data_IF_177675372751
#
_entry.id   IF_177675372751
#
_cell.length_a   1.000
_cell.length_b   1.000
_cell.length_c   1.000
_cell.angle_alpha   90.00
_cell.angle_beta   90.00
_cell.angle_gamma   90.00
#
_symmetry.space_group_name_H-M   'P 1'
#
loop_
_entity.id
_entity.type
_entity.pdbx_description
1 polymer ?
#
# COMPACT_ATOMS: atom_id res chain seq x y z
N UNK A 1 -36.66 2.14 -19.87
CA UNK A 1 -35.69 1.93 -19.20
C UNK A 1 -34.37 1.66 -20.27
N UNK A 2 -33.34 2.67 -20.55
CA UNK A 2 -32.23 2.58 -21.46
C UNK A 2 -31.90 1.21 -20.56
N UNK A 3 -31.39 0.41 -21.21
CA UNK A 3 -30.47 -0.58 -20.98
C UNK A 3 -29.05 -0.87 -20.55
N UNK A 4 -28.46 -1.14 -20.02
CA UNK A 4 -27.14 -0.78 -19.30
C UNK A 4 -26.16 -1.34 -20.81
N UNK A 5 -26.79 -2.35 -21.22
CA UNK A 5 -26.19 -3.30 -22.46
C UNK A 5 -26.06 -2.55 -23.41
N UNK A 6 -26.31 -0.83 -23.60
CA UNK A 6 -25.83 -0.27 -24.89
C UNK A 6 -24.49 0.27 -24.36
N UNK A 7 -23.98 0.79 -22.99
CA UNK A 7 -23.11 1.52 -22.88
C UNK A 7 -21.70 0.85 -23.15
N UNK A 8 -21.58 -0.54 -23.00
CA UNK A 8 -21.01 -1.57 -23.10
C UNK A 8 -20.31 -1.44 -24.79
N UNK A 9 -21.31 -2.02 -25.28
CA UNK A 9 -21.51 -1.91 -27.13
C UNK A 9 -20.84 -0.46 -27.45
N UNK A 10 -20.89 0.64 -27.26
CA UNK A 10 -20.81 1.92 -27.33
C UNK A 10 -19.16 1.92 -27.16
N UNK A 11 -18.52 1.11 -25.63
CA UNK A 11 -17.40 1.83 -25.37
C UNK A 11 -16.35 0.97 -25.68
N UNK A 12 -17.26 -0.03 -26.61
CA UNK A 12 -16.56 -1.33 -27.79
C UNK A 12 -15.99 -1.20 -28.90
N UNK A 13 -16.90 -0.45 -29.11
CA UNK A 13 -16.74 0.14 -31.04
C UNK A 13 -16.11 1.30 -30.84
N UNK A 14 -16.43 2.21 -29.95
CA UNK A 14 -15.19 3.55 -29.65
C UNK A 14 -13.63 3.39 -29.56
N UNK A 15 -13.07 2.01 -28.57
CA UNK A 15 -12.31 1.04 -28.18
C UNK A 15 -11.66 0.74 -29.35
N UNK A 16 -12.34 0.17 -29.78
CA UNK A 16 -11.74 -1.04 -31.49
C UNK A 16 -11.77 0.39 -32.55
N UNK A 17 -12.50 1.29 -32.75
CA UNK A 17 -12.00 2.62 -33.42
C UNK A 17 -10.76 3.30 -33.15
N UNK A 18 -10.29 3.51 -31.92
CA UNK A 18 -9.11 3.87 -31.08
C UNK A 18 -8.25 3.42 -31.73
N UNK A 19 -8.20 1.69 -31.71
CA UNK A 19 -7.56 0.63 -31.66
C UNK A 19 -6.86 0.86 -33.30
N UNK A 20 -7.80 1.12 -34.20
CA UNK A 20 -7.75 0.98 -35.85
C UNK A 20 -7.17 2.14 -35.68
N UNK A 21 -6.84 3.60 -35.77
CA UNK A 21 -6.30 4.54 -35.38
C UNK A 21 -4.83 4.55 -34.70
N UNK A 22 -4.64 3.98 -33.87
CA UNK A 22 -3.45 3.62 -33.47
C UNK A 22 -2.71 2.72 -33.99
N UNK A 23 -3.15 1.42 -35.26
CA UNK A 23 -2.43 0.34 -35.75
C UNK A 23 -2.31 -0.68 -34.58
N UNK A 24 -2.98 -0.23 -33.62
CA UNK A 24 -3.38 -2.05 -32.58
C UNK A 24 -4.29 -3.12 -33.14
N UNK A 25 -3.58 -3.31 -34.57
CA UNK A 25 -4.30 -4.89 -34.67
C UNK A 25 -4.81 -6.01 -34.35
N UNK A 26 -3.25 -6.33 -32.91
CA UNK A 26 -3.70 -7.12 -32.10
C UNK A 26 -4.48 -6.94 -31.38
N UNK A 27 -4.92 -6.10 -30.87
CA UNK A 27 -6.20 -6.22 -29.44
C UNK A 27 -7.36 -5.79 -30.49
N UNK A 28 -7.59 -5.39 -31.60
CA UNK A 28 -8.72 -5.96 -32.70
C UNK A 28 -8.82 -7.48 -32.58
N UNK A 29 -7.97 -8.18 -32.83
CA UNK A 29 -7.68 -9.93 -32.98
C UNK A 29 -8.61 -10.32 -32.03
N UNK A 30 -7.79 -9.75 -30.86
CA UNK A 30 -8.12 -10.40 -29.30
C UNK A 30 -10.19 -10.16 -29.16
N UNK A 31 -10.09 -9.12 -29.45
CA UNK A 31 -11.37 -8.56 -29.46
C UNK A 31 -12.77 -9.54 -29.84
N UNK A 32 -11.93 -10.30 -31.38
CA UNK A 32 -12.67 -10.91 -32.42
C UNK A 32 -13.43 -10.08 -33.73
N UNK A 33 -12.50 -8.90 -33.87
CA UNK A 33 -12.93 -7.77 -35.08
C UNK A 33 -11.86 -8.49 -36.14
N UNK A 34 -12.25 -9.08 -37.09
CA UNK A 34 -12.07 -9.53 -38.56
C UNK A 34 -11.51 -8.39 -39.29
N UNK A 35 -11.07 -8.42 -40.46
CA UNK A 35 -10.98 -7.68 -41.88
C UNK A 35 -12.21 -7.30 -41.74
N UNK A 36 -13.59 -7.91 -42.01
CA UNK A 36 -14.49 -7.66 -42.61
C UNK A 36 -15.40 -6.71 -41.25
N UNK A 37 -15.22 -6.78 -40.36
CA UNK A 37 -15.84 -5.88 -38.74
C UNK A 37 -14.85 -4.40 -39.07
N UNK A 38 -13.51 -4.55 -39.45
CA UNK A 38 -12.72 -3.59 -39.46
C UNK A 38 -13.42 -2.77 -40.39
N UNK A 39 -13.65 -3.38 -41.75
CA UNK A 39 -13.98 -2.37 -42.95
C UNK A 39 -15.16 -2.18 -42.90
N UNK A 40 -16.11 -2.35 -42.02
CA UNK A 40 -17.28 -1.90 -41.82
C UNK A 40 -17.85 -0.88 -40.62
N UNK A 41 -15.99 -0.45 -40.11
CA UNK A 41 -16.21 0.31 -38.59
C UNK A 41 -15.57 1.45 -39.27
N UNK A 42 -14.99 1.40 -40.65
CA UNK A 42 -14.61 2.66 -40.93
C UNK A 42 -15.26 3.35 -41.67
N UNK A 43 -16.27 2.47 -42.36
CA UNK A 43 -17.30 2.88 -43.11
C UNK A 43 -18.48 3.69 -42.39
N UNK A 44 -18.50 3.27 -41.04
CA UNK A 44 -19.21 3.24 -40.36
C UNK A 44 -19.81 5.50 -39.66
N UNK A 45 -21.11 5.83 -39.59
CA UNK A 45 -21.69 7.31 -39.84
C UNK A 45 -21.63 7.10 -38.42
N UNK A 46 -21.74 8.83 -38.37
CA UNK A 46 -22.53 9.13 -36.92
C UNK A 46 -24.20 8.88 -36.96
N UNK A 47 -24.53 8.68 -38.00
CA UNK A 47 -26.46 7.65 -38.18
C UNK A 47 -26.61 6.56 -37.87
N UNK A 48 -25.49 5.74 -38.26
CA UNK A 48 -25.29 4.32 -38.42
C UNK A 48 -25.10 3.73 -36.67
N UNK A 49 -24.13 4.34 -36.34
CA UNK A 49 -24.07 4.44 -34.78
C UNK A 49 -25.01 4.90 -34.00
N UNK A 50 -25.86 5.73 -34.27
CA UNK A 50 -27.15 5.93 -33.50
C UNK A 50 -28.43 4.92 -33.43
N UNK A 51 -28.36 4.39 -34.99
CA UNK A 51 -29.20 3.56 -35.08
C UNK A 51 -28.92 1.74 -35.12
N UNK A 52 -27.65 2.04 -34.80
CA UNK A 52 -26.87 0.51 -34.29
C UNK A 52 -27.44 0.44 -32.60
N UNK A 53 -27.43 1.61 -31.59
CA UNK A 53 -27.56 2.09 -30.33
C UNK A 53 -29.15 1.48 -30.37
N UNK A 54 -30.02 1.98 -31.00
CA UNK A 54 -31.06 1.72 -30.53
C UNK A 54 -31.64 0.19 -30.75
N UNK A 55 -30.77 -0.66 -31.84
CA UNK A 55 -31.43 -1.74 -32.47
C UNK A 55 -30.55 -2.68 -31.43
N UNK A 56 -29.57 -2.73 -30.59
CA UNK A 56 -28.52 -3.42 -29.73
C UNK A 56 -29.03 -3.24 -28.28
N UNK A 57 -30.48 -4.56 -28.74
CA UNK A 57 -31.47 -4.68 -27.28
C UNK A 57 -30.50 -6.16 -26.74
N UNK A 58 -29.89 -6.74 -27.25
CA UNK A 58 -28.64 -7.70 -26.72
C UNK A 58 -26.76 -7.45 -26.95
N UNK A 59 -26.28 -8.58 -26.08
CA UNK A 59 -25.24 -8.13 -26.20
C UNK A 59 -24.10 -9.14 -27.48
N UNK A 60 -23.86 -8.13 -28.73
CA UNK A 60 -23.39 -8.63 -29.48
C UNK A 60 -21.71 -8.82 -29.35
N UNK A 61 -21.32 -8.61 -28.05
CA UNK A 61 -19.96 -8.65 -27.44
C UNK A 61 -20.09 -9.98 -26.54
N UNK A 62 -18.89 -10.37 -26.84
CA UNK A 62 -18.92 -11.72 -25.78
C UNK A 62 -17.49 -11.27 -25.07
N UNK A 63 -17.99 -10.73 -23.91
CA UNK A 63 -16.90 -10.25 -22.92
C UNK A 63 -16.62 -11.05 -21.85
N UNK A 64 -15.43 -11.91 -22.05
CA UNK A 64 -14.14 -12.50 -21.20
C UNK A 64 -13.54 -11.96 -20.42
N UNK A 65 -13.36 -11.83 -19.01
CA UNK A 65 -12.66 -11.19 -17.80
C UNK A 65 -11.43 -12.33 -18.11
N UNK A 66 -10.06 -11.32 -18.21
CA UNK A 66 -9.03 -12.22 -18.72
C UNK A 66 -8.07 -12.47 -16.17
N UNK A 67 -8.96 -13.58 -15.92
CA UNK A 67 -8.98 -13.79 -14.53
C UNK A 67 -7.75 -13.56 -13.97
N UNK A 68 -6.65 -13.86 -14.98
CA UNK A 68 -5.31 -13.87 -14.49
C UNK A 68 -4.99 -12.31 -14.46
N UNK A 69 -5.09 -11.79 -15.50
CA UNK A 69 -4.24 -10.16 -15.38
C UNK A 69 -5.63 -9.26 -14.35
N UNK A 70 -6.41 -9.88 -14.72
CA UNK A 70 -7.07 -8.95 -13.10
C UNK A 70 -7.08 -9.04 -11.99
N UNK A 71 -6.85 -10.45 -11.37
CA UNK A 71 -6.26 -10.56 -10.26
C UNK A 71 -4.74 -10.10 -10.04
N UNK A 72 -3.56 -9.89 -10.88
CA UNK A 72 -2.23 -9.63 -10.82
C UNK A 72 -2.42 -8.25 -10.46
N UNK A 73 -3.62 -7.31 -11.20
CA UNK A 73 -3.59 -5.90 -11.49
C UNK A 73 -4.03 -5.97 -9.74
N UNK A 74 -5.48 -6.53 -9.16
CA UNK A 74 -5.76 -6.24 -8.09
C UNK A 74 -4.95 -7.11 -7.18
N UNK A 75 -4.39 -7.41 -6.99
CA UNK A 75 -3.01 -8.08 -6.24
C UNK A 75 -1.98 -7.07 -5.71
N UNK A 76 -1.84 -6.13 -6.95
CA UNK A 76 -0.99 -5.01 -6.91
C UNK A 76 -1.79 -3.95 -5.96
N UNK A 77 -3.04 -3.21 -6.85
CA UNK A 77 -3.60 -2.15 -5.79
C UNK A 77 -3.57 -2.54 -4.48
N UNK A 78 -4.20 -3.99 -3.75
CA UNK A 78 -4.17 -4.27 -2.40
C UNK A 78 -2.92 -4.25 -1.98
N UNK A 79 -1.71 -4.70 -2.28
CA UNK A 79 -0.45 -4.57 -1.74
C UNK A 79 -0.18 -2.99 -1.60
N UNK A 80 -0.56 -2.07 -2.42
CA UNK A 80 0.01 -0.63 -2.07
C UNK A 80 -1.10 0.18 -1.23
N UNK A 81 -2.03 -0.61 -1.66
CA UNK A 81 -3.08 -0.37 -0.23
C UNK A 81 -3.09 -0.43 0.96
N UNK A 82 -2.24 -1.79 1.41
CA UNK A 82 -2.10 -2.32 2.54
C UNK A 82 -0.97 -1.37 2.91
N UNK A 83 0.00 -1.29 2.53
CA UNK A 83 1.33 -0.41 3.14
C UNK A 83 1.27 0.75 3.64
N UNK A 84 0.38 1.59 2.66
CA UNK A 84 -0.43 2.65 3.10
C UNK A 84 -1.55 2.47 4.26
N UNK A 85 -2.12 1.48 4.29
CA UNK A 85 -3.21 1.78 5.62
C UNK A 85 -2.31 1.41 6.86
N UNK A 86 -1.60 0.33 6.75
CA UNK A 86 -0.53 0.24 7.82
C UNK A 86 0.36 1.27 8.22
N UNK A 87 0.79 2.38 7.62
CA UNK A 87 1.60 3.17 7.95
C UNK A 87 0.54 4.46 7.99
N UNK A 88 -0.80 4.56 8.03
CA UNK A 88 -1.85 5.62 8.51
C UNK A 88 -2.05 5.23 9.77
N UNK A 89 -2.29 3.57 9.83
CA UNK A 89 -2.95 3.24 11.01
C UNK A 89 -1.15 3.08 12.25
N UNK A 90 0.18 2.79 12.16
CA UNK A 90 0.89 3.15 12.83
C UNK A 90 0.85 4.96 12.89
N UNK A 91 0.59 5.77 12.32
CA UNK A 91 0.16 7.33 12.51
C UNK A 91 -0.73 7.45 13.58
N UNK A 92 -1.80 7.18 13.16
CA UNK A 92 -2.94 6.64 14.14
C UNK A 92 -2.89 6.75 15.56
N UNK A 93 -1.90 5.55 16.33
CA UNK A 93 -1.70 5.25 17.14
C UNK A 93 -0.16 5.79 17.58
N UNK A 94 -0.32 6.94 17.29
CA UNK A 94 0.89 7.46 17.77
C UNK A 94 2.76 7.23 17.66
N UNK A 95 2.41 6.31 16.83
CA UNK A 95 4.24 6.16 16.18
C UNK A 95 5.34 7.04 15.99
N UNK A 96 6.52 7.15 16.69
CA UNK A 96 7.01 8.12 16.62
C UNK A 96 7.74 8.37 15.35
N UNK A 97 8.16 9.59 15.28
CA UNK A 97 8.49 9.99 13.82
C UNK A 97 9.61 9.40 13.17
N UNK A 98 10.63 8.79 13.78
CA UNK A 98 11.74 8.05 13.92
C UNK A 98 11.49 6.91 13.46
N UNK A 99 10.17 6.18 13.93
CA UNK A 99 9.84 4.78 13.16
C UNK A 99 9.59 4.78 12.15
N UNK A 100 8.35 5.73 11.30
CA UNK A 100 8.06 6.11 10.26
C UNK A 100 9.26 6.66 9.41
N UNK A 101 10.33 7.44 9.79
CA UNK A 101 11.52 7.25 9.30
C UNK A 101 12.12 6.12 8.53
N UNK A 102 12.51 5.23 9.87
CA UNK A 102 12.99 3.81 9.92
C UNK A 102 12.27 3.11 8.71
N UNK A 103 10.70 2.50 8.84
CA UNK A 103 10.03 1.84 7.81
C UNK A 103 9.75 2.48 6.84
N UNK A 104 10.04 3.72 6.09
CA UNK A 104 9.44 4.23 5.06
C UNK A 104 10.08 5.47 4.53
N UNK A 105 11.11 5.59 5.18
CA UNK A 105 11.87 6.66 4.76
C UNK A 105 11.11 8.49 4.58
N UNK A 106 10.53 8.38 5.78
CA UNK A 106 9.09 9.79 5.82
C UNK A 106 9.71 11.07 6.05
N UNK A 107 9.69 11.91 5.56
CA UNK A 107 10.23 13.19 6.49
C UNK A 107 9.34 13.92 7.67
N UNK A 108 9.94 14.75 8.39
CA UNK A 108 9.31 15.60 9.49
C UNK A 108 8.07 16.40 9.00
N UNK A 109 8.07 17.16 8.13
CA UNK A 109 7.01 17.91 7.64
C UNK A 109 6.21 16.82 6.96
N UNK A 110 6.18 15.47 6.26
CA UNK A 110 5.21 14.86 5.32
C UNK A 110 4.86 13.90 7.42
N UNK A 111 5.24 13.49 8.02
CA UNK A 111 4.76 12.88 8.97
C UNK A 111 4.03 14.12 9.86
N UNK A 112 4.05 15.26 10.07
CA UNK A 112 3.36 16.52 10.93
C UNK A 112 2.10 16.63 10.32
N UNK A 113 2.16 16.57 8.86
CA UNK A 113 1.03 16.76 7.76
C UNK A 113 -0.39 16.10 7.84
N UNK A 114 0.11 15.00 8.14
CA UNK A 114 -0.63 13.65 7.94
C UNK A 114 -0.87 13.47 9.31
N UNK A 115 -0.50 13.36 10.56
CA UNK A 115 -0.51 13.40 12.26
C UNK A 115 -2.24 14.17 11.85
N UNK A 116 -1.62 15.61 11.88
CA UNK A 116 -3.02 16.64 11.70
C UNK A 116 -4.02 16.36 11.01
N UNK A 117 -3.82 15.41 9.86
CA UNK A 117 -4.98 15.55 9.18
C UNK A 117 -5.97 14.01 9.77
N UNK A 118 -4.85 13.23 10.55
CA UNK A 118 -5.79 12.30 11.42
C UNK A 118 -6.04 12.51 12.19
N UNK A 119 -5.88 13.92 13.17
CA UNK A 119 -6.57 14.64 14.17
C UNK A 119 -5.81 13.87 15.51
N UNK A 120 -4.69 12.81 15.16
CA UNK A 120 -3.57 12.60 16.24
C UNK A 120 -2.76 13.97 17.36
N UNK A 121 -3.61 13.74 18.55
CA UNK A 121 -2.94 15.39 19.42
C UNK A 121 -1.34 14.92 19.20
N UNK A 122 -0.27 16.24 19.24
CA UNK A 122 0.81 16.02 19.29
C UNK A 122 1.24 15.11 21.03
N UNK A 123 2.02 13.84 21.01
CA UNK A 123 2.39 13.51 22.12
C UNK A 123 2.30 14.07 23.40
N UNK A 124 2.28 14.47 24.20
CA UNK A 124 2.04 15.04 25.37
C UNK A 124 2.62 14.06 26.68
N UNK A 125 4.07 14.42 26.46
CA UNK A 125 4.07 13.76 27.96
C UNK A 125 5.54 13.19 27.46
N UNK A 126 6.49 12.67 28.36
CA UNK A 126 7.25 11.15 28.28
C UNK A 126 6.55 10.46 28.31
N UNK A 127 7.57 8.74 27.50
CA UNK A 127 6.94 7.72 27.25
C UNK A 127 6.73 7.23 28.39
N UNK A 128 5.41 6.47 28.68
CA UNK A 128 5.76 5.76 29.97
C UNK A 128 6.80 5.06 30.09
N UNK A 129 7.63 5.03 31.61
CA UNK A 129 8.49 3.78 31.41
C UNK A 129 7.70 3.12 32.37
N UNK A 130 7.88 1.61 31.51
CA UNK A 130 7.58 0.61 31.90
C UNK A 130 8.18 -0.40 33.00
N UNK A 131 6.99 -0.62 34.05
CA UNK A 131 7.87 -1.10 35.21
C UNK A 131 8.72 -2.41 34.32
N UNK A 132 9.79 -3.62 35.28
CA UNK A 132 10.29 -4.40 35.40
C UNK A 132 9.31 -5.91 34.02
N UNK A 133 8.17 -5.98 35.37
CA UNK A 133 8.07 -7.13 34.58
C UNK A 133 7.17 -6.81 33.16
N UNK A 134 6.85 -5.78 32.88
CA UNK A 134 5.70 -5.16 31.81
C UNK A 134 7.20 -5.22 30.65
N UNK A 135 8.34 -4.39 31.03
CA UNK A 135 9.87 -4.45 29.97
C UNK A 135 9.91 -5.81 29.52
N UNK A 136 10.06 -6.80 30.95
CA UNK A 136 10.34 -8.53 30.81
C UNK A 136 9.26 -8.82 29.51
N UNK A 137 8.37 -8.57 30.14
CA UNK A 137 7.01 -9.28 29.03
C UNK A 137 7.04 -8.60 27.84
N UNK A 138 7.41 -7.44 27.58
CA UNK A 138 7.55 -6.57 26.19
C UNK A 138 8.61 -7.28 25.70
N UNK A 139 9.66 -6.99 25.82
CA UNK A 139 11.07 -8.25 25.83
C UNK A 139 10.52 -9.72 24.87
N UNK A 140 9.80 -10.55 25.87
CA UNK A 140 9.24 -11.45 25.04
C UNK A 140 8.79 -11.81 24.17
N UNK A 141 7.97 -11.17 23.64
CA UNK A 141 7.18 -10.09 22.59
C UNK A 141 8.05 -10.10 21.44
N UNK A 142 8.56 -9.24 21.74
CA UNK A 142 9.71 -8.90 20.68
C UNK A 142 10.80 -9.58 20.33
N UNK A 143 11.36 -10.78 21.11
CA UNK A 143 12.19 -12.15 20.78
C UNK A 143 11.56 -12.70 19.60
N UNK A 144 10.42 -13.01 18.93
CA UNK A 144 9.45 -13.49 18.86
C UNK A 144 9.61 -12.84 17.14
N UNK A 145 9.78 -11.80 17.40
CA UNK A 145 9.85 -11.24 15.72
C UNK A 145 11.07 -11.16 15.22
N UNK A 146 11.58 -11.00 13.82
CA UNK A 146 12.75 -10.58 13.39
C UNK A 146 13.61 -9.58 14.29
N UNK A 147 15.26 -9.24 14.12
CA UNK A 147 15.74 -8.56 14.68
C UNK A 147 14.86 -6.76 14.43
N UNK A 148 14.80 -6.84 12.90
CA UNK A 148 14.10 -5.83 12.26
C UNK A 148 12.48 -5.80 12.22
N UNK A 149 11.64 -5.76 12.84
CA UNK A 149 10.21 -6.00 12.51
C UNK A 149 9.52 -5.26 11.23
N UNK A 150 8.92 -5.50 10.51
CA UNK A 150 8.31 -5.18 9.76
C UNK A 150 6.88 -4.13 10.22
N UNK A 151 6.47 -3.23 9.34
CA UNK A 151 5.49 -2.07 9.54
C UNK A 151 4.15 -2.94 10.59
N UNK A 152 3.58 -3.57 9.69
CA UNK A 152 2.72 -4.59 10.31
C UNK A 152 3.02 -5.62 11.83
N UNK A 153 3.87 -5.42 11.99
CA UNK A 153 4.67 -6.35 13.30
C UNK A 153 4.45 -5.72 14.70
N UNK A 154 5.11 -4.22 14.43
CA UNK A 154 4.56 -3.54 14.99
C UNK A 154 2.93 -2.98 15.41
N UNK A 155 2.75 -3.27 14.81
CA UNK A 155 0.90 -3.32 15.46
C UNK A 155 0.63 -4.07 16.14
N UNK A 156 0.90 -5.11 15.86
CA UNK A 156 0.75 -6.64 16.02
C UNK A 156 1.28 -6.40 17.22
N UNK A 157 2.93 -6.22 18.08
CA UNK A 157 3.57 -6.06 18.90
C UNK A 157 2.53 -5.29 19.76
N UNK A 158 2.08 -3.95 19.56
CA UNK A 158 1.43 -2.58 20.02
C UNK A 158 -0.20 -3.80 20.67
N UNK A 159 -0.80 -3.94 19.96
CA UNK A 159 -1.97 -4.95 20.31
C UNK A 159 -1.79 -6.10 21.12
N UNK A 160 -0.48 -6.60 21.12
CA UNK A 160 -0.22 -8.12 22.07
C UNK A 160 0.11 -7.51 23.34
N UNK A 161 1.21 -6.55 23.64
CA UNK A 161 1.49 -5.99 24.62
C UNK A 161 0.63 -4.90 25.61
N UNK A 162 -0.08 -4.19 24.65
CA UNK A 162 -1.23 -3.56 25.30
C UNK A 162 0.30 -2.22 25.36
N UNK A 163 1.16 -2.06 25.35
CA UNK A 163 2.06 -0.57 25.16
C UNK A 163 1.91 0.01 23.97
N UNK A 164 2.04 1.51 24.14
CA UNK A 164 2.05 2.39 22.85
C UNK A 164 3.40 2.50 22.30
N UNK A 165 3.46 2.59 20.85
CA UNK A 165 3.93 2.58 19.93
C UNK A 165 5.43 3.25 20.23
N UNK A 166 5.14 4.67 20.85
CA UNK A 166 6.39 5.51 21.09
C UNK A 166 7.52 4.47 22.40
N UNK A 167 6.54 3.99 23.69
CA UNK A 167 7.54 3.10 24.16
C UNK A 167 7.92 2.02 23.94
N UNK A 168 7.53 1.21 22.64
CA UNK A 168 8.10 -0.31 21.93
C UNK A 168 9.21 -0.15 21.40
N UNK A 169 8.80 1.42 20.76
CA UNK A 169 9.89 2.07 19.83
C UNK A 169 11.33 1.79 20.71
N UNK A 170 11.21 2.76 22.15
CA UNK A 170 12.17 3.29 22.62
C UNK A 170 12.85 2.08 23.66
N UNK A 171 12.52 1.06 23.92
CA UNK A 171 12.88 -0.29 24.54
C UNK A 171 14.02 -0.66 23.37
N UNK A 172 12.85 -0.97 22.09
CA UNK A 172 13.59 -1.82 21.48
C UNK A 172 14.72 -1.58 20.71
N UNK A 173 15.14 0.30 20.21
CA UNK A 173 16.34 0.71 20.24
C UNK A 173 17.15 0.99 21.24
N UNK A 174 16.76 0.75 22.73
CA UNK A 174 17.78 1.09 23.91
C UNK A 174 18.58 -0.42 23.83
N UNK A 175 17.82 -1.81 23.54
CA UNK A 175 18.59 -2.89 23.63
C UNK A 175 19.08 -3.18 22.39
N UNK A 176 18.66 -2.77 21.36
CA UNK A 176 19.92 -2.93 20.25
C UNK A 176 21.00 -2.47 20.32
N UNK A 177 21.22 -1.21 20.88
CA UNK A 177 22.62 -0.83 21.36
C UNK A 177 22.91 -1.28 22.11
N UNK A 178 24.00 -1.85 22.53
CA UNK A 178 25.38 -2.38 23.44
C UNK A 178 25.58 -0.92 23.80
N UNK A 179 25.98 -1.83 25.22
CA UNK A 179 26.05 -1.08 26.68
C UNK A 179 27.34 -0.58 26.21
N UNK A 180 27.68 0.67 25.69
CA UNK A 180 29.51 1.00 25.21
C UNK A 180 29.78 1.72 26.71
N UNK A 181 29.77 0.78 27.71
CA UNK A 181 30.42 1.96 29.12
C UNK A 181 30.39 0.96 29.92
N UNK A 182 31.55 -0.20 30.46
CA UNK A 182 32.21 -0.88 31.61
C UNK A 182 33.62 -1.57 30.90
N UNK A 183 35.15 -0.95 30.53
CA UNK A 183 36.05 -1.37 31.05
C UNK A 183 37.34 -0.29 29.99
N UNK A 184 37.20 0.59 30.66
CA UNK A 184 38.66 1.24 29.80
C UNK A 184 38.71 1.96 31.14
N UNK A 185 39.65 1.82 32.55
CA UNK A 185 39.40 2.13 33.44
C UNK A 185 40.23 1.64 34.73
N UNK A 186 41.09 0.40 34.02
CA UNK A 186 42.80 -0.01 35.06
C UNK A 186 43.98 -0.29 34.66
N UNK A 187 44.53 0.58 34.29
CA UNK A 187 46.02 0.23 33.44
C UNK A 187 46.52 1.71 33.48
N UNK A 188 46.70 2.42 34.43
CA UNK A 188 47.74 3.02 34.64
C UNK A 188 48.24 3.66 35.96
N UNK A 189 48.60 2.02 36.81
CA UNK A 189 49.22 2.22 38.31
C UNK A 189 50.67 1.11 38.05
N UNK A 190 51.86 1.37 37.78
CA UNK A 190 53.12 0.70 37.99
C UNK A 190 53.92 1.04 36.92
N UNK A 191 54.59 1.91 36.76
CA UNK A 191 56.14 2.27 35.94
C UNK A 191 56.97 3.38 37.34
N UNK A 192 57.35 3.01 38.20
CA UNK A 192 58.03 3.99 39.21
C UNK A 192 58.72 3.29 40.34
N UNK A 193 59.77 2.93 39.87
CA UNK A 193 61.04 2.44 40.72
C UNK A 193 62.05 1.55 40.03
#
# INVERSE_FOLDING_TARGET
MARSEYEITHAAIRYATACMLDGNWHALREMGFGHRECDALQDLTLADLAALERRLSGHILKIELNQSLFWAALAEVRRESTATQTRVELIKRDAPAEMLRALYGMGDKEYTRLRRHHGVPSGVGRPLELDPDAAWALSEILHRYPPVPAAKDWLAIADESGVALRTIWREHRRWQTPASGTAAGAADQRRGA
#
